data_IF_776399146083
#
_entry.id   IF_776399146083
#
_cell.length_a   1.000
_cell.length_b   1.000
_cell.length_c   1.000
_cell.angle_alpha   90.00
_cell.angle_beta   90.00
_cell.angle_gamma   90.00
#
_symmetry.space_group_name_H-M   'P 1'
#
loop_
_entity.id
_entity.type
_entity.pdbx_description
1 polymer ?
#
# COMPACT_ATOMS: atom_id res chain seq x y z
N UNK A 1 -3.74 -0.50 -6.26
CA UNK A 1 -2.83 0.02 -6.93
C UNK A 1 -1.72 -1.19 -7.07
N UNK A 2 -0.87 -1.86 -6.11
CA UNK A 2 0.28 -2.81 -6.57
C UNK A 2 0.00 -3.69 -7.87
N UNK A 3 -1.14 -4.22 -8.15
CA UNK A 3 -1.52 -4.80 -9.06
C UNK A 3 -1.69 -4.54 -10.73
N UNK A 4 -2.56 -2.85 -10.31
CA UNK A 4 -2.48 -2.54 -11.61
C UNK A 4 -0.89 -1.80 -12.12
N UNK A 5 -0.12 -1.25 -11.21
CA UNK A 5 0.90 -0.83 -11.28
C UNK A 5 2.34 -2.15 -11.90
N UNK A 6 1.61 -3.03 -11.23
CA UNK A 6 2.26 -4.93 -12.27
C UNK A 6 1.96 -4.82 -13.38
N UNK A 7 1.05 -4.51 -13.64
CA UNK A 7 0.52 -4.48 -15.29
C UNK A 7 0.78 -3.44 -16.11
N UNK A 8 1.51 -2.66 -15.92
CA UNK A 8 2.11 -1.17 -16.32
C UNK A 8 0.97 0.09 -16.51
N UNK A 9 -0.14 -0.18 -15.49
CA UNK A 9 -1.21 0.77 -15.63
C UNK A 9 -0.77 2.16 -14.99
N UNK A 10 -0.09 2.99 -15.97
CA UNK A 10 -0.61 4.37 -15.04
C UNK A 10 -1.59 4.78 -14.65
N UNK A 11 -2.16 4.79 -13.43
CA UNK A 11 -3.17 5.59 -13.12
C UNK A 11 -3.75 6.53 -13.28
N UNK A 12 -2.48 7.84 -13.15
CA UNK A 12 -2.67 9.09 -14.18
C UNK A 12 -1.58 9.47 -14.75
N UNK A 13 -2.09 9.47 -16.43
CA UNK A 13 -0.80 9.57 -16.96
C UNK A 13 -0.40 10.66 -17.19
N UNK A 14 0.58 10.79 -18.27
CA UNK A 14 1.36 12.23 -18.12
C UNK A 14 0.45 13.28 -18.59
N UNK A 15 -0.69 13.27 -19.23
CA UNK A 15 -1.52 14.71 -19.39
C UNK A 15 -2.46 15.21 -18.50
N UNK A 16 -2.27 14.07 -17.11
CA UNK A 16 -3.20 14.25 -16.08
C UNK A 16 -4.69 13.53 -16.77
N UNK A 17 -5.00 12.54 -17.49
CA UNK A 17 -6.00 11.57 -17.47
C UNK A 17 -5.41 10.54 -16.53
N UNK A 18 -7.06 9.86 -16.26
CA UNK A 18 -7.13 8.74 -16.08
C UNK A 18 -6.90 7.41 -16.55
N UNK A 19 -6.23 6.63 -16.71
CA UNK A 19 -6.24 5.55 -17.52
C UNK A 19 -7.10 3.83 -16.57
N UNK A 20 -7.30 3.93 -15.90
CA UNK A 20 -8.19 2.74 -15.49
C UNK A 20 -9.23 2.42 -16.02
N UNK A 21 -9.83 2.45 -16.99
CA UNK A 21 -10.46 2.04 -18.36
C UNK A 21 -9.97 1.70 -19.32
N UNK A 22 -8.57 1.79 -19.47
CA UNK A 22 -7.71 0.84 -20.48
C UNK A 22 -7.42 -0.41 -20.45
N UNK A 23 -7.56 -1.22 -21.51
CA UNK A 23 -7.26 -2.61 -21.68
C UNK A 23 -6.32 -3.47 -19.92
N UNK A 24 -5.23 -2.79 -19.58
CA UNK A 24 -4.05 -3.96 -18.65
C UNK A 24 -5.15 -3.33 -17.84
N UNK A 25 -5.75 -2.37 -17.26
CA UNK A 25 -6.45 -2.03 -16.36
C UNK A 25 -7.95 -2.80 -16.36
N UNK A 26 -8.42 -2.90 -17.11
CA UNK A 26 -9.43 -3.93 -17.52
C UNK A 26 -9.39 -5.18 -17.37
N UNK A 27 -8.30 -6.13 -17.56
CA UNK A 27 -7.23 -7.14 -17.48
C UNK A 27 -7.45 -7.25 -15.68
N UNK A 28 -6.67 -6.44 -15.17
CA UNK A 28 -7.02 -6.62 -13.67
C UNK A 28 -7.80 -6.02 -12.84
N UNK A 29 -8.88 -5.71 -13.66
CA UNK A 29 -9.74 -5.54 -13.01
C UNK A 29 -11.08 -7.15 -12.79
N UNK A 30 -11.11 -7.69 -14.32
CA UNK A 30 -11.38 -8.74 -14.43
C UNK A 30 -11.25 -9.73 -13.75
N UNK A 31 -8.98 -10.17 -13.65
CA UNK A 31 -8.87 -10.54 -12.95
C UNK A 31 -8.84 -10.97 -11.23
N UNK A 32 -9.58 -9.75 -10.70
CA UNK A 32 -9.61 -9.69 -8.94
C UNK A 32 -11.57 -9.94 -9.46
N UNK A 33 -12.08 -9.56 -10.09
CA UNK A 33 -13.42 -10.23 -10.33
C UNK A 33 -13.47 -11.54 -10.13
N UNK A 34 -13.08 -12.34 -11.17
CA UNK A 34 -12.86 -13.65 -11.42
C UNK A 34 -12.47 -14.62 -9.79
N UNK A 35 -11.31 -14.06 -9.27
CA UNK A 35 -10.96 -14.39 -8.20
C UNK A 35 -12.54 -14.80 -7.12
N UNK A 36 -12.98 -13.24 -7.26
CA UNK A 36 -14.17 -13.27 -6.76
C UNK A 36 -15.43 -14.00 -6.47
N UNK A 37 -15.70 -14.33 -7.93
CA UNK A 37 -16.51 -14.64 -8.48
C UNK A 37 -16.87 -16.64 -8.48
N UNK A 38 -15.33 -17.04 -8.32
CA UNK A 38 -14.91 -18.36 -7.99
C UNK A 38 -14.71 -18.71 -6.48
N UNK A 39 -14.98 -17.31 -5.42
CA UNK A 39 -14.99 -17.91 -4.10
C UNK A 39 -13.45 -18.03 -3.34
N UNK A 40 -12.95 -17.75 -4.34
CA UNK A 40 -11.27 -17.77 -3.75
C UNK A 40 -10.44 -16.46 -3.20
N UNK A 41 -11.46 -15.56 -3.44
CA UNK A 41 -11.02 -14.40 -2.63
C UNK A 41 -12.33 -13.52 -2.43
N UNK A 42 -12.05 -12.35 -1.68
CA UNK A 42 -13.08 -11.31 -1.22
C UNK A 42 -12.67 -9.77 -1.44
N UNK A 43 -13.74 -9.21 -2.03
CA UNK A 43 -13.53 -7.71 -2.03
C UNK A 43 -13.61 -7.17 -0.28
N UNK A 44 -13.11 -6.42 0.18
CA UNK A 44 -13.60 -6.11 1.47
C UNK A 44 -14.12 -4.39 1.05
N UNK A 45 -15.28 -4.19 1.31
CA UNK A 45 -15.98 -2.87 1.00
C UNK A 45 -16.73 -2.02 2.56
N UNK A 46 -17.24 -1.11 1.45
CA UNK A 46 -17.85 0.34 3.08
C UNK A 46 -16.88 0.70 3.63
N UNK A 47 -17.06 1.19 5.26
CA UNK A 47 -16.15 2.27 6.22
C UNK A 47 -14.93 1.36 6.89
N UNK A 48 -15.49 0.34 6.87
CA UNK A 48 -15.17 -0.83 8.15
C UNK A 48 -14.04 -2.15 7.52
N UNK A 49 -13.89 -1.72 5.85
CA UNK A 49 -13.76 -2.62 5.06
C UNK A 49 -12.04 -3.31 5.26
N UNK A 50 -11.36 -2.02 6.12
CA UNK A 50 -9.85 -2.66 6.84
C UNK A 50 -10.48 -3.57 7.80
N UNK A 51 -10.96 -3.31 8.73
CA UNK A 51 -11.26 -3.56 9.79
C UNK A 51 -11.52 -4.94 9.77
N UNK A 52 -12.83 -5.22 8.79
CA UNK A 52 -13.11 -6.62 8.21
C UNK A 52 -12.65 -7.79 8.09
N UNK A 53 -11.50 -7.40 6.93
CA UNK A 53 -9.97 -7.73 6.20
C UNK A 53 -9.33 -8.29 7.28
N UNK A 54 -8.91 -7.60 8.71
CA UNK A 54 -8.11 -8.39 9.48
C UNK A 54 -8.80 -8.99 10.08
N UNK A 55 -9.95 -8.82 10.58
CA UNK A 55 -10.62 -9.75 11.74
C UNK A 55 -10.72 -11.17 11.04
N UNK A 56 -11.18 -11.32 9.47
CA UNK A 56 -11.29 -12.37 8.97
C UNK A 56 -9.96 -13.15 8.78
N UNK A 57 -8.77 -12.87 8.88
CA UNK A 57 -7.61 -13.36 8.93
C UNK A 57 -7.12 -13.73 9.99
N UNK A 58 -7.34 -12.91 11.16
CA UNK A 58 -7.26 -13.18 12.55
C UNK A 58 -8.34 -14.61 12.93
N UNK A 59 -9.52 -14.54 12.30
CA UNK A 59 -9.96 -15.58 12.46
C UNK A 59 -10.07 -17.16 11.85
N UNK A 60 -8.72 -16.96 10.71
CA UNK A 60 -8.25 -17.94 9.84
C UNK A 60 -9.73 -18.61 9.21
N UNK A 61 -10.36 -17.08 8.64
CA UNK A 61 -11.27 -17.56 7.41
C UNK A 61 -10.93 -17.02 6.41
N UNK A 62 -9.35 -16.45 6.05
CA UNK A 62 -8.55 -16.57 5.22
C UNK A 62 -7.25 -16.94 5.08
N UNK A 63 -6.78 -17.60 4.37
CA UNK A 63 -5.36 -17.85 4.66
C UNK A 63 -4.36 -16.69 4.25
N UNK A 64 -4.74 -16.09 3.10
CA UNK A 64 -3.49 -14.88 3.04
C UNK A 64 -4.71 -13.56 2.89
N UNK A 65 -3.50 -12.28 2.78
CA UNK A 65 -4.26 -10.46 2.88
C UNK A 65 -3.93 -9.96 1.92
N UNK A 66 -4.13 -9.04 1.36
CA UNK A 66 -2.95 -7.95 0.66
C UNK A 66 -3.40 -6.40 1.60
N UNK A 67 -2.13 -6.66 2.16
CA UNK A 67 -2.35 -5.34 3.58
C UNK A 67 -0.84 -4.67 3.01
N UNK A 68 -0.56 -3.55 4.03
CA UNK A 68 0.13 -2.94 4.34
C UNK A 68 1.18 -3.35 5.50
N UNK A 69 2.62 -3.54 5.15
CA UNK A 69 3.44 -4.34 5.96
C UNK A 69 3.59 -3.83 7.57
N UNK A 70 3.56 -2.07 7.88
CA UNK A 70 3.24 -1.44 8.46
C UNK A 70 2.50 -2.28 9.52
N UNK A 71 1.24 -2.73 9.39
CA UNK A 71 0.44 -3.51 10.07
C UNK A 71 0.93 -4.66 10.67
N UNK A 72 2.37 -5.19 9.85
CA UNK A 72 2.82 -6.76 9.89
C UNK A 72 2.83 -6.87 12.06
N UNK A 73 3.21 -6.59 12.84
CA UNK A 73 3.15 -6.47 14.44
C UNK A 73 1.96 -6.90 14.75
N UNK A 74 0.87 -6.11 14.48
CA UNK A 74 -0.45 -6.26 14.49
C UNK A 74 -0.96 -7.69 14.60
N UNK A 75 -0.43 -8.13 13.14
CA UNK A 75 -1.09 -9.44 12.20
C UNK A 75 -0.12 -10.67 13.95
N UNK A 76 0.89 -10.62 13.81
CA UNK A 76 1.45 -11.30 14.82
C UNK A 76 0.84 -10.93 16.22
N UNK A 77 0.66 -10.29 16.82
CA UNK A 77 0.24 -9.98 18.12
C UNK A 77 -1.31 -10.15 17.82
N UNK A 78 -2.25 -10.42 17.02
CA UNK A 78 -3.38 -10.75 16.99
C UNK A 78 -3.65 -12.00 16.43
N UNK A 79 -2.22 -13.06 16.13
CA UNK A 79 -2.52 -14.84 15.71
C UNK A 79 -1.46 -15.18 16.42
N UNK A 80 -1.75 -15.63 17.83
CA UNK A 80 -0.75 -16.03 18.75
C UNK A 80 -0.17 -17.85 18.35
N UNK A 81 -1.58 -18.39 17.72
CA UNK A 81 -1.90 -19.74 17.58
C UNK A 81 -1.19 -20.04 16.20
N UNK A 82 -0.90 -19.17 15.56
CA UNK A 82 0.02 -19.46 14.53
C UNK A 82 0.75 -18.59 13.93
N UNK A 83 2.09 -19.10 12.64
CA UNK A 83 3.13 -17.92 12.28
C UNK A 83 2.70 -17.22 11.14
N UNK A 84 2.86 -16.12 11.12
CA UNK A 84 2.06 -14.70 10.43
C UNK A 84 3.59 -14.60 9.46
N UNK A 85 3.39 -15.33 8.13
CA UNK A 85 4.81 -14.72 7.62
C UNK A 85 4.05 -13.18 6.20
N UNK A 86 4.94 -13.23 5.14
CA UNK A 86 4.65 -11.97 4.88
C UNK A 86 5.69 -12.73 3.08
N UNK A 87 5.36 -12.28 2.31
CA UNK A 87 5.75 -12.28 0.53
C UNK A 87 5.54 -10.89 0.24
N UNK A 88 6.10 -10.84 -1.00
CA UNK A 88 6.08 -10.31 -1.87
C UNK A 88 4.80 -10.31 -2.39
N UNK A 89 4.27 -8.84 -3.13
CA UNK A 89 3.46 -9.31 -4.34
C UNK A 89 3.23 -10.42 -5.52
N UNK A 90 2.93 -10.81 -5.86
CA UNK A 90 2.56 -11.77 -7.29
C UNK A 90 3.17 -11.19 -8.23
N UNK A 91 4.09 -11.50 -9.16
CA UNK A 91 4.61 -11.39 -10.22
C UNK A 91 3.25 -10.81 -11.06
N UNK A 92 3.50 -9.62 -12.11
CA UNK A 92 2.56 -9.62 -13.16
C UNK A 92 2.37 -10.19 -14.31
N UNK A 93 1.67 -10.61 -15.00
CA UNK A 93 1.93 -11.19 -16.40
C UNK A 93 3.18 -10.88 -17.03
N UNK A 94 3.57 -9.82 -17.10
CA UNK A 94 4.66 -9.33 -17.82
C UNK A 94 6.25 -9.90 -16.96
N UNK A 95 5.95 -10.52 -15.94
CA UNK A 95 6.77 -10.97 -14.84
C UNK A 95 7.27 -9.67 -14.04
N UNK A 96 6.83 -8.38 -13.92
CA UNK A 96 7.25 -7.47 -13.07
C UNK A 96 6.90 -7.12 -12.09
N UNK A 97 7.31 -6.74 -10.92
CA UNK A 97 7.39 -7.17 -9.37
C UNK A 97 7.13 -5.74 -8.62
N UNK A 98 6.68 -4.86 -9.40
CA UNK A 98 6.79 -3.72 -8.37
C UNK A 98 5.78 -3.95 -7.03
N UNK A 99 6.07 -2.69 -6.24
CA UNK A 99 5.06 -2.07 -5.00
C UNK A 99 5.55 -1.04 -4.76
N UNK A 100 4.45 -0.76 -4.21
CA UNK A 100 3.78 0.61 -3.56
C UNK A 100 4.62 1.28 -2.23
N UNK A 101 5.31 2.13 -2.45
CA UNK A 101 5.38 2.74 -0.92
C UNK A 101 4.56 3.70 -0.73
N UNK A 102 3.84 3.79 0.35
CA UNK A 102 3.17 4.69 0.88
C UNK A 102 3.50 4.96 2.53
N UNK A 103 3.76 6.04 3.45
CA UNK A 103 4.48 6.66 4.22
C UNK A 103 3.88 8.24 4.88
N UNK A 104 4.27 8.70 6.01
CA UNK A 104 3.84 9.52 7.01
C UNK A 104 5.08 10.58 6.64
N UNK A 105 4.76 12.07 6.25
CA UNK A 105 5.90 12.88 6.43
C UNK A 105 6.01 13.64 7.34
N UNK A 106 6.73 14.87 7.41
CA UNK A 106 6.91 15.36 8.38
C UNK A 106 7.30 16.92 8.35
N UNK A 107 6.35 17.78 8.54
CA UNK A 107 6.79 19.17 7.85
C UNK A 107 6.73 20.01 9.33
N UNK A 108 7.51 21.30 9.28
CA UNK A 108 7.93 22.22 9.55
C UNK A 108 6.49 23.37 9.23
N UNK A 109 5.80 24.12 9.65
CA UNK A 109 4.74 25.03 8.72
C UNK A 109 5.50 26.29 8.77
N UNK A 110 5.30 26.81 7.81
CA UNK A 110 6.63 27.82 7.22
C UNK A 110 5.72 29.80 7.83
N UNK A 111 4.79 29.31 8.34
CA UNK A 111 4.54 30.56 9.43
C UNK A 111 5.08 30.57 10.82
N UNK A 112 5.25 29.78 10.96
CA UNK A 112 6.38 29.43 12.76
C UNK A 112 7.06 30.86 12.77
N UNK A 113 7.72 31.24 13.78
CA UNK A 113 8.75 31.80 14.04
C UNK A 113 9.87 31.07 13.71
N UNK A 114 11.56 31.61 13.59
CA UNK A 114 12.59 30.96 13.15
C UNK A 114 12.55 30.32 14.86
N UNK A 115 12.55 30.50 15.41
CA UNK A 115 13.55 30.08 17.21
C UNK A 115 12.04 28.46 16.78
N UNK A 116 11.28 28.64 16.88
CA UNK A 116 10.45 27.07 16.72
C UNK A 116 10.58 26.53 15.33
N UNK A 117 11.08 27.00 14.08
CA UNK A 117 11.38 26.11 12.87
C UNK A 117 13.15 25.02 13.34
N UNK A 118 13.51 26.04 14.80
CA UNK A 118 15.16 25.49 14.70
C UNK A 118 14.78 24.26 15.54
N UNK A 119 14.32 24.55 16.29
CA UNK A 119 13.80 23.66 17.45
C UNK A 119 12.71 22.28 17.31
N UNK A 120 12.00 22.89 15.71
CA UNK A 120 11.40 21.53 14.85
C UNK A 120 11.98 20.61 13.87
N UNK A 121 13.54 21.51 13.66
CA UNK A 121 14.16 20.81 12.89
C UNK A 121 15.37 20.00 13.68
N UNK A 122 15.56 20.29 14.40
CA UNK A 122 16.33 19.66 15.66
C UNK A 122 16.16 18.78 15.87
N UNK A 123 14.34 18.56 16.57
CA UNK A 123 13.18 17.07 16.88
C UNK A 123 13.66 16.30 15.35
N UNK A 124 13.24 16.84 14.28
CA UNK A 124 13.11 16.11 12.63
C UNK A 124 14.81 15.21 12.99
N UNK A 125 15.69 16.05 13.33
CA UNK A 125 17.03 15.45 12.74
C UNK A 125 17.24 14.11 13.91
N UNK A 126 16.78 14.37 14.84
CA UNK A 126 16.51 13.07 16.21
C UNK A 126 15.95 12.23 15.75
N UNK A 127 14.38 12.01 15.23
CA UNK A 127 13.64 11.20 14.87
C UNK A 127 14.49 10.35 13.42
N UNK A 128 14.65 11.37 12.71
CA UNK A 128 14.95 10.72 11.47
C UNK A 128 16.63 10.20 11.46
N UNK A 129 17.11 10.21 13.20
CA UNK A 129 18.42 9.68 13.54
C UNK A 129 18.56 7.90 13.08
N UNK A 130 19.48 7.40 13.07
CA UNK A 130 19.70 6.19 12.77
C UNK A 130 18.81 4.95 13.74
N UNK A 131 19.40 5.59 15.16
CA UNK A 131 19.06 4.97 15.88
C UNK A 131 17.16 4.86 16.23
N UNK A 132 16.73 5.96 16.40
CA UNK A 132 15.49 6.34 16.52
C UNK A 132 14.50 5.33 15.22
N UNK A 133 15.43 5.73 14.32
CA UNK A 133 14.92 5.27 12.87
C UNK A 133 14.20 3.48 13.19
N UNK A 134 15.49 3.29 13.77
CA UNK A 134 15.45 1.65 13.95
C UNK A 134 14.31 1.14 14.68
N UNK A 135 14.39 1.77 15.81
CA UNK A 135 13.37 1.49 17.21
C UNK A 135 11.99 1.72 16.78
N UNK A 136 12.20 2.67 15.74
CA UNK A 136 10.48 3.37 15.00
C UNK A 136 9.61 1.84 14.05
N UNK A 137 11.17 1.19 13.11
CA UNK A 137 10.79 0.39 12.33
C UNK A 137 10.50 -0.86 13.34
N UNK A 138 11.25 -1.10 14.11
CA UNK A 138 10.80 -2.15 14.97
C UNK A 138 9.75 -2.35 15.58
N UNK A 139 9.32 -1.08 16.20
CA UNK A 139 8.09 -1.15 16.67
C UNK A 139 6.89 -0.85 16.00
N UNK A 140 6.95 -0.45 14.89
CA UNK A 140 5.90 0.14 14.30
C UNK A 140 5.45 -0.90 13.11
N UNK A 141 6.44 -1.71 12.29
CA UNK A 141 6.56 -2.45 11.17
C UNK A 141 6.71 -1.59 9.69
N UNK A 142 7.06 -0.22 10.14
CA UNK A 142 7.41 0.66 8.68
C UNK A 142 8.94 0.12 9.20
N UNK A 143 9.69 0.38 7.54
CA UNK A 143 10.19 0.42 7.09
C UNK A 143 11.41 1.63 7.64
N UNK A 144 12.81 0.88 7.29
CA UNK A 144 14.11 2.02 7.55
C UNK A 144 13.95 2.94 6.85
N UNK A 145 13.97 3.95 6.82
CA UNK A 145 13.86 5.25 5.57
C UNK A 145 15.62 5.32 5.25
N UNK A 146 16.83 5.09 6.30
CA UNK A 146 17.83 5.07 5.56
C UNK A 146 18.61 3.84 5.15
N UNK A 147 18.90 4.14 4.03
CA UNK A 147 20.12 3.00 3.01
C UNK A 147 21.19 2.77 3.99
N UNK A 148 21.98 3.42 4.77
CA UNK A 148 22.64 3.25 5.56
C UNK A 148 22.43 2.66 6.73
N UNK A 149 21.27 2.27 6.56
CA UNK A 149 20.90 1.22 8.54
C UNK A 149 20.81 -0.05 7.58
N UNK A 150 20.65 -0.35 6.17
CA UNK A 150 19.94 -2.06 6.03
C UNK A 150 21.35 -2.79 5.64
N UNK A 151 22.39 -1.99 5.91
CA UNK A 151 23.63 -2.78 5.55
C UNK A 151 24.75 -2.54 6.49
N UNK A 152 23.92 -2.10 8.38
CA UNK A 152 24.50 -2.38 8.96
C UNK A 152 24.19 -3.93 10.57
N UNK A 153 25.16 -3.89 10.79
CA UNK A 153 24.91 -5.02 12.15
C UNK A 153 23.46 -4.81 12.40
N UNK A 154 22.70 -3.23 13.10
CA UNK A 154 21.51 -3.09 13.66
C UNK A 154 20.32 -3.85 12.75
N UNK A 155 20.72 -3.68 10.88
CA UNK A 155 19.46 -3.64 10.08
C UNK A 155 19.61 -5.79 10.25
N UNK A 156 20.94 -6.30 10.14
CA UNK A 156 21.09 -7.29 10.47
C UNK A 156 19.78 -8.09 11.71
N UNK A 157 20.21 -7.59 12.43
CA UNK A 157 19.76 -7.76 13.88
C UNK A 157 18.24 -7.65 13.96
N UNK A 158 17.81 -6.15 13.16
CA UNK A 158 16.08 -6.01 12.99
C UNK A 158 15.70 -7.37 11.91
N UNK A 159 16.26 -8.08 10.93
CA UNK A 159 15.64 -9.28 10.52
C UNK A 159 15.83 -10.31 10.67
N UNK A 160 17.04 -10.84 11.97
CA UNK A 160 17.08 -12.07 12.40
C UNK A 160 15.59 -11.96 13.35
N UNK A 161 15.45 -10.66 14.09
CA UNK A 161 14.14 -10.88 15.00
C UNK A 161 12.87 -10.75 14.30
N UNK A 162 12.91 -9.90 12.64
CA UNK A 162 11.56 -10.06 11.72
C UNK A 162 11.89 -10.62 10.62
N UNK A 163 12.41 -12.11 10.54
CA UNK A 163 12.70 -12.51 9.33
C UNK A 163 11.45 -12.31 8.02
N UNK A 164 10.13 -12.15 8.45
CA UNK A 164 9.22 -12.23 7.38
C UNK A 164 9.39 -10.25 6.61
N UNK A 165 10.49 -9.72 6.87
CA UNK A 165 10.68 -8.32 6.40
C UNK A 165 11.37 -8.70 5.72
N UNK A 166 12.57 -9.94 5.43
CA UNK A 166 13.52 -10.29 4.38
C UNK A 166 13.16 -9.59 2.70
N UNK A 167 11.61 -10.04 2.34
CA UNK A 167 10.98 -9.88 1.48
C UNK A 167 10.57 -8.98 0.83
N UNK A 168 11.06 -8.03 1.71
CA UNK A 168 11.29 -6.55 1.29
C UNK A 168 12.35 -5.96 1.06
N UNK A 169 13.23 -6.25 1.69
CA UNK A 169 14.65 -6.00 1.90
C UNK A 169 15.15 -6.46 0.82
N UNK A 170 14.78 -7.18 -0.18
CA UNK A 170 15.34 -8.39 -0.75
C UNK A 170 15.04 -7.51 -2.61
N UNK A 171 13.71 -6.61 -2.51
CA UNK A 171 13.02 -6.06 -3.55
C UNK A 171 12.95 -4.74 -3.22
N UNK A 172 13.60 -3.77 -2.52
CA UNK A 172 13.69 -2.89 -2.02
C UNK A 172 13.83 -1.50 -3.59
N UNK A 173 14.55 -2.35 -4.49
CA UNK A 173 14.56 -1.32 -6.17
C UNK A 173 13.44 -1.83 -6.78
N UNK A 174 12.20 -2.73 -6.49
CA UNK A 174 11.05 -2.51 -7.28
C UNK A 174 9.88 -1.80 -6.22
N UNK A 175 10.43 -0.84 -5.35
CA UNK A 175 9.56 -0.01 -4.63
C UNK A 175 9.14 1.27 -5.29
N UNK A 176 7.96 1.52 -5.51
CA UNK A 176 8.00 2.81 -6.31
C UNK A 176 7.02 3.77 -5.45
N UNK A 177 7.18 4.76 -5.34
CA UNK A 177 6.07 6.08 -5.07
C UNK A 177 4.71 5.89 -5.16
N UNK A 178 3.80 6.26 -3.87
CA UNK A 178 2.80 6.25 -4.61
C UNK A 178 2.24 7.68 -5.44
N UNK A 179 1.06 7.42 -5.89
CA UNK A 179 0.55 8.64 -7.01
C UNK A 179 0.86 10.15 -6.24
N UNK A 180 1.48 10.91 -6.42
CA UNK A 180 1.77 12.44 -6.10
C UNK A 180 0.54 13.32 -6.81
N UNK A 181 -0.87 13.28 -6.59
CA UNK A 181 -1.38 14.22 -7.03
C UNK A 181 -2.47 14.88 -6.35
N UNK A 182 -2.75 16.30 -5.98
CA UNK A 182 -3.20 16.69 -5.15
C UNK A 182 -4.65 16.40 -4.91
N UNK A 183 -5.19 15.83 -5.87
CA UNK A 183 -6.59 14.88 -6.05
C UNK A 183 -6.77 13.87 -5.51
N UNK A 184 -5.59 13.13 -5.53
CA UNK A 184 -5.32 11.54 -5.04
C UNK A 184 -6.61 11.02 -4.02
N UNK A 185 -6.69 12.03 -2.67
CA UNK A 185 -7.67 11.38 -1.91
C UNK A 185 -9.09 11.21 -2.15
N UNK A 186 -9.59 12.35 -3.08
CA UNK A 186 -10.89 12.14 -3.81
C UNK A 186 -11.11 10.93 -4.97
N UNK A 187 -10.09 11.15 -6.03
CA UNK A 187 -10.08 10.23 -6.80
C UNK A 187 -10.08 8.61 -6.55
N UNK A 188 -8.81 8.09 -5.73
CA UNK A 188 -8.98 7.09 -4.59
C UNK A 188 -10.63 6.30 -4.03
N UNK A 189 -11.19 7.77 -3.62
CA UNK A 189 -12.17 7.18 -2.97
C UNK A 189 -13.46 7.13 -3.93
N UNK A 190 -13.60 7.42 -4.92
CA UNK A 190 -14.03 7.37 -6.46
C UNK A 190 -13.94 6.03 -7.04
N UNK A 191 -12.31 5.65 -6.90
CA UNK A 191 -12.09 4.60 -7.67
C UNK A 191 -12.63 3.38 -6.58
N UNK A 192 -12.74 3.26 -5.36
CA UNK A 192 -13.12 2.58 -4.29
C UNK A 192 -14.38 1.99 -4.31
N UNK A 193 -15.52 3.03 -4.35
CA UNK A 193 -16.78 3.17 -4.42
C UNK A 193 -16.92 2.14 -5.86
N UNK A 194 -16.30 2.48 -7.54
CA UNK A 194 -16.76 1.50 -8.19
C UNK A 194 -16.33 0.48 -8.55
N UNK A 195 -15.22 0.06 -7.73
CA UNK A 195 -14.38 -0.90 -7.67
C UNK A 195 -15.75 -2.12 -6.53
N UNK A 196 -16.39 -1.53 -5.26
CA UNK A 196 -17.42 -1.76 -4.57
C UNK A 196 -18.34 -2.38 -5.63
N UNK A 197 -18.92 -1.58 -6.56
CA UNK A 197 -19.46 -2.03 -7.27
C UNK A 197 -19.54 -2.94 -8.04
N UNK A 198 -18.40 -2.82 -9.14
CA UNK A 198 -17.68 -3.94 -9.80
C UNK A 198 -17.76 -5.40 -9.22
N UNK A 199 -17.20 -5.23 -7.87
CA UNK A 199 -17.00 -6.52 -6.99
C UNK A 199 -18.16 -7.05 -6.37
N UNK A 200 -18.78 -6.85 -5.51
CA UNK A 200 -19.76 -6.87 -4.51
C UNK A 200 -21.52 -6.42 -5.59
N UNK A 201 -21.70 -5.72 -6.15
CA UNK A 201 -22.99 -5.40 -6.43
C UNK A 201 -23.34 -5.86 -7.97
N UNK A 202 -22.73 -6.14 -8.53
CA UNK A 202 -22.88 -6.75 -9.98
C UNK A 202 -22.76 -5.92 -11.10
N UNK A 203 -21.91 -4.77 -11.39
CA UNK A 203 -21.52 -3.82 -11.64
C UNK A 203 -20.86 -4.32 -13.20
N UNK A 204 -21.15 -3.67 -14.05
CA UNK A 204 -20.57 -4.33 -15.37
C UNK A 204 -18.90 -3.97 -15.39
N UNK A 205 -17.80 -4.51 -15.62
CA UNK A 205 -16.79 -3.76 -15.66
C UNK A 205 -16.31 -2.90 -16.52
N UNK A 206 -16.74 -2.60 -17.63
CA UNK A 206 -16.52 -2.23 -18.81
C UNK A 206 -17.26 -0.56 -18.55
N UNK A 207 -18.44 -0.59 -18.21
CA UNK A 207 -19.52 0.44 -18.46
C UNK A 207 -18.88 0.90 -16.59
N UNK A 208 -19.06 0.37 -16.06
CA UNK A 208 -18.80 1.04 -14.72
C UNK A 208 -16.72 1.70 -14.81
N UNK A 209 -16.05 0.85 -15.46
CA UNK A 209 -15.07 1.77 -15.40
C UNK A 209 -15.07 2.94 -16.05
N UNK A 210 -15.67 3.38 -17.21
CA UNK A 210 -15.71 3.92 -18.30
C UNK A 210 -16.26 5.33 -17.41
N UNK A 211 -17.44 5.10 -16.72
CA UNK A 211 -18.05 6.14 -16.03
C UNK A 211 -17.09 6.29 -14.33
N UNK A 212 -16.41 5.50 -13.98
CA UNK A 212 -15.67 5.67 -13.00
C UNK A 212 -14.22 6.57 -13.82
N UNK A 213 -13.94 6.20 -14.64
CA UNK A 213 -12.78 7.40 -15.51
C UNK A 213 -13.34 8.83 -15.87
N UNK A 214 -14.36 9.01 -15.88
CA UNK A 214 -14.86 10.46 -16.39
C UNK A 214 -15.09 11.21 -15.26
N UNK A 215 -15.70 10.39 -13.96
CA UNK A 215 -15.85 11.03 -12.92
C UNK A 215 -14.85 11.44 -11.96
N UNK A 216 -13.47 11.05 -12.28
CA UNK A 216 -12.08 10.63 -12.02
C UNK A 216 -11.44 11.85 -12.79
N UNK A 217 -11.83 11.91 -13.52
CA UNK A 217 -11.30 13.05 -15.16
C UNK A 217 -11.73 14.23 -14.94
N UNK A 218 -13.19 14.51 -14.55
CA UNK A 218 -13.67 15.65 -13.88
C UNK A 218 -13.08 16.01 -12.51
N UNK A 219 -12.52 15.29 -11.49
CA UNK A 219 -11.71 15.39 -10.03
C UNK A 219 -10.24 15.83 -10.47
N UNK A 220 -9.37 15.62 -11.70
CA UNK A 220 -7.97 15.84 -12.07
C UNK A 220 -7.69 17.49 -12.67
#
# INVERSE_FOLDING_TARGET
ETLYLNEGVQIITGDNDCDLNGDAALGVTKMIKGWCDAGDAYFAAGTDASATMRQNFYDQKTFSVMHTSSLYNNYVSKCPDFEVGMAWYPAATTGDKNSEVGGCVLGIPSKNDQATKNAAWQFLQFLCGKEVNMEWAEGTGYLPTRNSVLNTEEGKKFLEKKPAFQCIFDNLNLINPRIQNAAWSELATTWKNYMEIIMNQGGDITSDSNDMVTEINEIL
#
